data_IF_884655046983
#
_entry.id   IF_884655046983
#
_cell.length_a   1.000
_cell.length_b   1.000
_cell.length_c   1.000
_cell.angle_alpha   90.00
_cell.angle_beta   90.00
_cell.angle_gamma   90.00
#
_symmetry.space_group_name_H-M   'P 1'
#
loop_
_entity.id
_entity.type
_entity.pdbx_description
1 polymer ?
#
# COMPACT_ATOMS: atom_id res chain seq x y z
N UNK A 1 -31.36 -3.42 45.75
CA UNK A 1 -29.91 -2.53 45.93
C UNK A 1 -28.83 -2.26 44.88
N UNK A 2 -29.26 -1.79 44.56
CA UNK A 2 -28.07 -0.89 43.58
C UNK A 2 -27.12 0.11 44.27
N UNK A 3 -25.95 -0.19 43.44
CA UNK A 3 -24.66 0.92 43.88
C UNK A 3 -23.91 0.87 42.65
N UNK A 4 -24.06 2.05 41.87
CA UNK A 4 -23.44 2.69 41.21
C UNK A 4 -21.97 2.83 41.20
N UNK A 5 -20.98 2.67 40.22
CA UNK A 5 -19.99 2.84 40.28
C UNK A 5 -20.02 4.25 39.01
N UNK A 6 -19.63 5.22 39.88
CA UNK A 6 -20.05 6.14 39.18
C UNK A 6 -17.92 6.24 38.41
N UNK A 7 -17.59 6.82 37.50
CA UNK A 7 -16.61 6.97 36.33
C UNK A 7 -16.72 8.61 36.68
N UNK A 8 -14.96 8.82 36.98
CA UNK A 8 -14.95 10.68 36.94
C UNK A 8 -14.55 10.92 35.35
N UNK A 9 -15.09 11.89 34.98
CA UNK A 9 -15.01 12.16 33.74
C UNK A 9 -13.30 13.61 34.15
N UNK A 10 -12.20 13.22 34.13
CA UNK A 10 -11.67 14.34 33.71
C UNK A 10 -11.14 14.58 32.84
N UNK A 11 -11.08 16.21 32.63
CA UNK A 11 -9.99 16.94 32.01
C UNK A 11 -9.64 17.12 30.65
N UNK A 12 -10.18 17.56 29.38
CA UNK A 12 -10.22 18.54 28.63
C UNK A 12 -9.36 19.70 29.10
N UNK A 13 -8.02 19.93 28.59
CA UNK A 13 -7.05 21.17 28.81
C UNK A 13 -6.01 20.92 27.99
N UNK A 14 -6.04 21.32 26.89
CA UNK A 14 -5.05 22.81 26.28
C UNK A 14 -4.21 22.57 25.17
N UNK A 15 -4.45 22.67 24.04
CA UNK A 15 -3.16 23.90 22.59
C UNK A 15 -2.17 23.91 23.23
N UNK A 16 -1.28 23.72 22.85
CA UNK A 16 0.62 23.93 22.86
C UNK A 16 1.06 23.21 22.61
N UNK A 17 1.50 23.07 20.97
CA UNK A 17 2.34 23.95 20.53
C UNK A 17 3.90 24.03 20.07
N UNK A 18 4.39 23.56 19.10
CA UNK A 18 5.73 23.18 18.97
C UNK A 18 5.68 22.58 17.07
N UNK A 19 5.61 22.97 16.14
CA UNK A 19 6.85 24.10 15.32
C UNK A 19 7.96 23.07 15.45
N UNK A 20 8.02 22.17 14.42
CA UNK A 20 9.94 21.82 14.36
C UNK A 20 9.59 20.58 13.44
N UNK A 21 9.55 20.55 12.08
CA UNK A 21 10.70 20.96 11.16
C UNK A 21 10.40 20.03 9.79
N UNK A 22 11.24 20.86 8.54
CA UNK A 22 11.84 19.92 7.84
C UNK A 22 10.91 19.85 6.27
N UNK A 23 10.73 21.10 5.55
CA UNK A 23 10.41 21.37 3.90
C UNK A 23 11.89 21.62 3.62
N UNK A 24 12.78 20.76 3.57
CA UNK A 24 13.79 21.42 2.74
C UNK A 24 13.53 20.54 1.13
N UNK A 25 13.21 21.52 0.40
CA UNK A 25 12.68 20.92 -1.10
C UNK A 25 12.72 21.87 -2.25
N UNK A 26 14.24 22.50 -2.11
CA UNK A 26 14.23 22.69 -3.70
C UNK A 26 13.53 24.52 -4.39
N UNK A 27 14.52 25.42 -3.92
CA UNK A 27 14.07 26.51 -4.84
C UNK A 27 14.33 27.28 -6.08
N UNK A 28 13.76 26.53 -6.93
CA UNK A 28 13.72 26.49 -8.04
C UNK A 28 12.63 26.10 -8.66
N UNK A 29 11.21 26.46 -8.72
CA UNK A 29 10.18 26.29 -9.00
C UNK A 29 9.39 28.38 -8.83
N UNK A 30 10.39 29.59 -8.49
CA UNK A 30 9.12 30.62 -8.03
C UNK A 30 9.53 31.40 -9.16
N UNK A 31 9.69 31.34 -10.34
CA UNK A 31 9.87 32.29 -11.34
C UNK A 31 8.99 32.20 -12.30
N UNK A 32 8.00 31.20 -12.46
CA UNK A 32 6.96 31.02 -13.25
C UNK A 32 5.21 31.28 -12.61
N UNK A 33 5.36 31.03 -11.66
CA UNK A 33 3.49 30.96 -11.01
C UNK A 33 3.43 32.50 -10.60
N UNK A 34 4.45 33.92 -10.83
CA UNK A 34 3.81 35.27 -10.70
C UNK A 34 3.55 35.79 -12.34
N UNK A 35 3.57 34.91 -13.85
CA UNK A 35 2.97 35.36 -14.33
C UNK A 35 1.62 34.86 -14.89
N UNK A 36 1.10 33.51 -14.71
CA UNK A 36 -0.36 33.57 -14.79
C UNK A 36 -1.34 33.64 -13.47
N UNK A 37 -0.76 34.22 -12.43
CA UNK A 37 -1.91 35.12 -11.50
C UNK A 37 -2.13 36.54 -12.49
N UNK A 38 -1.27 37.22 -13.00
CA UNK A 38 -1.65 37.99 -13.43
C UNK A 38 -2.65 38.12 -15.06
N UNK A 39 -2.95 37.26 -15.26
CA UNK A 39 -3.51 36.42 -16.55
C UNK A 39 -4.87 36.44 -16.12
N UNK A 40 -5.57 35.78 -14.78
CA UNK A 40 -6.66 35.55 -14.78
C UNK A 40 -7.20 36.58 -14.21
N UNK A 41 -6.56 37.47 -13.24
CA UNK A 41 -7.22 39.27 -12.74
C UNK A 41 -7.65 39.90 -13.99
N UNK A 42 -7.28 39.36 -15.16
CA UNK A 42 -7.48 40.54 -16.27
C UNK A 42 -9.14 39.89 -16.64
N UNK A 43 -9.59 39.04 -16.46
CA UNK A 43 -10.97 38.56 -16.79
C UNK A 43 -12.22 38.78 -16.40
N UNK A 44 -11.67 39.28 -14.66
CA UNK A 44 -13.37 39.60 -13.99
C UNK A 44 -13.25 41.07 -13.79
N UNK A 45 -12.76 42.19 -14.04
CA UNK A 45 -12.72 43.38 -14.26
C UNK A 45 -13.75 43.73 -15.23
N UNK A 46 -13.77 42.91 -16.80
CA UNK A 46 -14.80 43.13 -17.95
C UNK A 46 -15.86 42.64 -17.65
N UNK A 47 -16.29 41.78 -16.59
CA UNK A 47 -18.18 41.36 -16.26
C UNK A 47 -18.57 42.11 -14.96
N UNK A 48 -18.28 43.16 -14.94
CA UNK A 48 -18.85 44.48 -13.73
C UNK A 48 -19.28 45.81 -15.08
N UNK A 49 -20.17 45.24 -16.08
CA UNK A 49 -20.50 46.17 -16.67
C UNK A 49 -22.51 46.78 -16.54
N UNK A 50 -22.23 48.03 -15.63
CA UNK A 50 -22.60 49.45 -16.10
C UNK A 50 -24.71 48.61 -16.38
N UNK A 51 -25.38 48.64 -15.74
CA UNK A 51 -26.80 49.35 -15.53
C UNK A 51 -27.17 50.17 -14.97
N UNK A 52 -26.20 50.98 -14.22
CA UNK A 52 -27.38 52.13 -12.89
C UNK A 52 -27.25 53.59 -13.42
N UNK A 53 -27.00 53.89 -14.62
CA UNK A 53 -25.97 55.23 -14.74
C UNK A 53 -27.29 55.70 -16.06
N UNK A 54 -28.19 55.31 -16.06
CA UNK A 54 -29.17 56.01 -16.82
C UNK A 54 -30.46 56.67 -15.94
N UNK A 55 -30.14 57.74 -15.10
CA UNK A 55 -31.36 58.47 -14.60
C UNK A 55 -31.53 59.64 -14.19
N UNK A 56 -29.79 60.58 -13.73
CA UNK A 56 -29.67 61.69 -12.99
C UNK A 56 -29.35 62.96 -13.67
N UNK A 57 -29.62 63.34 -15.04
CA UNK A 57 -29.98 64.29 -15.95
C UNK A 57 -30.59 65.44 -15.44
N UNK A 58 -31.67 65.61 -14.62
CA UNK A 58 -32.70 66.52 -14.35
C UNK A 58 -32.25 68.17 -14.60
N UNK A 59 -32.68 68.36 -15.71
CA UNK A 59 -32.65 69.63 -16.33
C UNK A 59 -33.43 70.83 -15.72
N UNK A 60 -32.84 71.69 -14.92
CA UNK A 60 -33.39 72.90 -14.68
C UNK A 60 -33.85 74.12 -15.58
N UNK A 61 -34.85 73.68 -16.28
CA UNK A 61 -35.29 74.84 -17.03
C UNK A 61 -36.80 74.83 -17.51
N UNK A 62 -37.52 76.79 -17.47
CA UNK A 62 -37.84 76.85 -18.21
C UNK A 62 -39.58 76.09 -18.71
N UNK A 63 -40.63 76.85 -17.62
CA UNK A 63 -41.86 77.35 -17.75
C UNK A 63 -42.97 76.43 -18.97
N UNK A 64 -43.16 75.38 -18.75
CA UNK A 64 -44.77 75.43 -18.86
C UNK A 64 -45.34 74.15 -17.77
N UNK A 65 -45.64 74.76 -17.40
CA UNK A 65 -46.82 73.92 -16.02
C UNK A 65 -48.01 73.42 -16.63
N UNK A 66 -47.82 72.44 -17.72
CA UNK A 66 -49.20 71.14 -18.21
C UNK A 66 -49.86 71.15 -16.85
N UNK A 67 -50.77 71.74 -16.21
CA UNK A 67 -51.50 71.12 -15.22
C UNK A 67 -51.67 69.55 -15.36
N UNK A 68 -50.66 68.82 -14.31
CA UNK A 68 -51.23 67.68 -14.31
C UNK A 68 -52.60 67.45 -13.64
N UNK A 69 -53.39 66.90 -14.69
CA UNK A 69 -54.75 66.51 -14.31
C UNK A 69 -54.64 64.92 -13.93
N UNK A 70 -55.30 64.80 -12.39
CA UNK A 70 -54.84 63.17 -12.12
C UNK A 70 -55.81 62.25 -13.10
N UNK A 71 -55.37 61.41 -13.34
CA UNK A 71 -55.87 60.45 -14.39
C UNK A 71 -57.66 59.84 -14.07
N UNK A 72 -57.50 59.76 -12.97
CA UNK A 72 -58.69 58.87 -12.66
C UNK A 72 -59.90 59.70 -12.09
N UNK A 73 -59.35 61.16 -11.48
CA UNK A 73 -60.40 62.21 -10.61
C UNK A 73 -60.63 63.06 -11.74
N UNK A 74 -59.72 63.77 -12.99
CA UNK A 74 -59.47 64.54 -13.57
C UNK A 74 -59.78 65.81 -13.44
N UNK A 75 -59.48 65.95 -11.76
CA UNK A 75 -58.73 67.43 -11.20
C UNK A 75 -57.14 67.55 -11.56
N UNK A 76 -56.81 68.70 -11.82
CA UNK A 76 -55.79 69.44 -12.22
C UNK A 76 -54.95 69.43 -10.41
N UNK A 77 -53.71 68.91 -10.85
CA UNK A 77 -52.89 70.30 -9.60
C UNK A 77 -52.08 68.74 -8.69
N UNK A 78 -52.27 66.82 -8.92
CA UNK A 78 -51.89 66.21 -8.33
C UNK A 78 -51.91 65.05 -9.51
N UNK A 79 -51.17 63.97 -9.28
CA UNK A 79 -50.26 62.85 -9.65
C UNK A 79 -51.48 61.93 -9.04
N UNK A 80 -52.26 60.74 -10.12
CA UNK A 80 -52.73 59.20 -9.77
C UNK A 80 -52.17 59.20 -8.29
N UNK A 81 -50.83 58.34 -7.75
CA UNK A 81 -50.71 58.56 -6.74
C UNK A 81 -51.04 59.22 -5.50
N UNK A 82 -50.93 60.65 -5.76
CA UNK A 82 -51.59 61.48 -4.68
C UNK A 82 -53.35 62.09 -4.67
N UNK A 83 -53.97 61.12 -5.39
CA UNK A 83 -55.41 61.46 -5.65
C UNK A 83 -56.02 61.25 -4.46
N UNK A 84 -56.71 61.89 -4.02
CA UNK A 84 -58.05 62.30 -2.40
C UNK A 84 -58.77 61.31 -2.91
N UNK A 85 -59.12 60.69 -3.82
CA UNK A 85 -60.18 60.27 -4.38
C UNK A 85 -59.51 58.51 -4.11
N UNK A 86 -58.80 58.52 -4.82
CA UNK A 86 -58.01 56.92 -3.95
C UNK A 86 -57.78 57.09 -3.02
N UNK A 87 -57.62 57.81 -2.02
CA UNK A 87 -56.77 58.09 -0.59
C UNK A 87 -58.65 57.59 0.12
N UNK A 88 -59.27 57.66 -0.29
CA UNK A 88 -60.95 57.61 0.57
C UNK A 88 -61.16 56.10 -0.16
N UNK A 89 -61.00 55.83 -1.13
CA UNK A 89 -61.53 54.22 -1.27
C UNK A 89 -60.53 53.51 -0.95
N UNK A 90 -59.36 53.57 -1.27
CA UNK A 90 -57.76 52.51 -1.23
C UNK A 90 -57.56 52.46 0.19
N UNK A 91 -58.27 52.70 1.09
CA UNK A 91 -58.28 52.32 2.37
C UNK A 91 -58.25 50.83 3.14
N UNK A 92 -59.14 50.40 2.46
CA UNK A 92 -58.96 48.80 2.61
C UNK A 92 -58.11 48.48 1.71
N UNK A 93 -56.87 48.95 2.15
CA UNK A 93 -55.73 47.30 1.86
C UNK A 93 -56.47 46.39 2.73
N UNK A 94 -56.55 45.51 2.18
CA UNK A 94 -56.62 44.33 2.54
C UNK A 94 -55.63 44.10 3.49
N UNK A 95 -55.98 44.56 5.04
CA UNK A 95 -54.94 43.53 5.86
C UNK A 95 -55.30 42.53 6.07
N UNK A 96 -54.71 41.97 5.04
CA UNK A 96 -54.52 40.30 5.21
C UNK A 96 -54.18 39.54 6.63
N UNK A 97 -55.17 39.68 7.56
CA UNK A 97 -55.22 39.45 8.68
C UNK A 97 -53.82 38.83 9.40
N UNK A 98 -52.48 39.48 10.21
CA UNK A 98 -51.52 39.39 10.17
C UNK A 98 -51.01 38.11 10.88
N UNK A 99 -51.64 37.27 11.10
CA UNK A 99 -52.01 35.84 10.94
C UNK A 99 -51.40 34.79 9.61
N UNK A 100 -51.88 35.42 8.26
CA UNK A 100 -51.77 35.26 7.03
C UNK A 100 -50.45 35.43 6.78
N UNK A 101 -49.55 36.69 7.13
CA UNK A 101 -48.24 37.62 7.10
C UNK A 101 -47.53 36.43 7.70
N UNK A 102 -47.78 36.34 8.76
CA UNK A 102 -46.76 35.37 9.90
C UNK A 102 -46.77 34.07 9.53
N UNK A 103 -47.85 33.22 8.53
CA UNK A 103 -47.95 32.20 7.83
C UNK A 103 -47.64 31.84 7.06
N UNK A 104 -47.35 33.22 5.69
CA UNK A 104 -46.63 33.31 4.72
C UNK A 104 -44.73 33.00 5.01
N UNK A 105 -44.59 34.24 5.81
CA UNK A 105 -43.65 34.57 6.66
C UNK A 105 -42.78 33.04 6.79
N UNK A 106 -43.50 32.39 7.98
CA UNK A 106 -43.16 30.64 8.14
C UNK A 106 -42.62 29.35 7.48
N UNK A 107 -43.68 29.53 6.25
CA UNK A 107 -43.41 29.11 5.01
C UNK A 107 -42.12 29.59 4.52
N UNK A 108 -42.06 30.73 4.21
CA UNK A 108 -41.00 31.08 3.64
C UNK A 108 -39.54 30.95 4.63
N UNK A 109 -39.47 31.00 5.73
CA UNK A 109 -38.26 30.45 6.53
C UNK A 109 -38.45 28.54 6.22
N UNK A 110 -39.27 28.00 6.44
CA UNK A 110 -39.31 26.32 6.18
C UNK A 110 -38.60 26.46 4.67
N UNK A 111 -39.18 26.83 3.86
CA UNK A 111 -38.72 26.82 1.91
C UNK A 111 -37.13 26.91 1.75
N UNK A 112 -36.60 28.03 2.66
CA UNK A 112 -35.32 28.40 3.02
C UNK A 112 -34.22 26.84 3.95
N UNK A 113 -34.68 26.62 4.91
CA UNK A 113 -34.26 25.42 5.56
C UNK A 113 -34.33 24.21 4.91
N UNK A 114 -35.20 23.75 3.83
CA UNK A 114 -35.31 22.90 2.84
C UNK A 114 -33.62 22.66 1.61
N UNK A 115 -34.01 24.25 1.26
CA UNK A 115 -33.03 24.57 0.34
C UNK A 115 -31.42 24.55 1.03
N UNK A 116 -31.07 24.83 2.01
CA UNK A 116 -29.90 25.09 2.95
C UNK A 116 -29.67 23.30 3.39
N UNK A 117 -30.53 22.58 3.68
CA UNK A 117 -30.55 20.94 3.90
C UNK A 117 -29.98 20.21 2.49
N UNK A 118 -31.00 20.74 1.62
CA UNK A 118 -30.17 20.08 0.10
C UNK A 118 -28.95 20.22 -0.43
N UNK A 119 -28.24 21.87 0.06
CA UNK A 119 -27.29 22.17 -0.28
C UNK A 119 -26.30 21.19 0.21
N UNK A 120 -26.34 21.37 1.83
CA UNK A 120 -25.40 20.86 2.87
C UNK A 120 -25.40 19.12 2.14
N UNK A 121 -26.29 18.14 2.06
CA UNK A 121 -26.28 17.43 1.95
C UNK A 121 -25.52 16.83 0.30
N UNK A 122 -25.33 18.14 -0.85
CA UNK A 122 -24.76 18.06 -2.14
C UNK A 122 -23.59 18.49 -1.58
N UNK A 123 -22.98 18.99 -0.66
CA UNK A 123 -21.79 19.64 -0.33
C UNK A 123 -21.49 18.20 0.14
N UNK A 124 -21.66 17.59 1.18
CA UNK A 124 -21.26 16.23 1.53
C UNK A 124 -21.01 15.21 0.82
N UNK A 125 -21.95 15.02 -0.12
CA UNK A 125 -21.92 14.00 -1.34
C UNK A 125 -20.43 14.41 -2.13
N UNK A 126 -20.29 15.92 -2.27
CA UNK A 126 -18.91 16.01 -3.27
C UNK A 126 -17.62 15.92 -2.12
N UNK A 127 -18.10 16.20 -1.12
CA UNK A 127 -16.58 15.75 -0.01
C UNK A 127 -16.55 14.76 -0.17
N UNK A 128 -17.39 13.76 -0.05
CA UNK A 128 -17.15 12.48 -0.13
C UNK A 128 -16.53 11.79 -1.15
N UNK A 129 -17.21 12.35 -2.26
CA UNK A 129 -16.54 11.78 -3.49
C UNK A 129 -14.79 12.43 -3.99
N UNK A 130 -14.91 13.48 -3.27
CA UNK A 130 -13.16 14.28 -3.13
C UNK A 130 -12.47 13.19 -2.55
N UNK A 131 -13.07 12.76 -1.40
CA UNK A 131 -12.12 11.82 -0.19
C UNK A 131 -12.06 10.51 -0.91
N UNK A 132 -12.80 9.71 -2.02
CA UNK A 132 -12.77 8.49 -2.50
C UNK A 132 -11.77 9.22 -3.66
N UNK A 133 -11.51 9.88 -4.09
CA UNK A 133 -10.88 10.06 -5.38
C UNK A 133 -9.67 10.18 -4.78
N UNK A 134 -9.50 10.78 -3.43
CA UNK A 134 -8.15 11.07 -3.27
C UNK A 134 -7.60 9.79 -2.51
N UNK A 135 -8.22 9.15 -1.68
CA UNK A 135 -7.75 7.83 -1.46
C UNK A 135 -7.77 6.69 -2.66
N UNK A 136 -8.15 7.16 -3.87
CA UNK A 136 -7.71 6.25 -4.93
C UNK A 136 -6.81 6.51 -5.67
N UNK A 137 -6.55 7.75 -5.77
CA UNK A 137 -5.33 8.34 -6.14
C UNK A 137 -4.11 7.82 -5.33
N UNK A 138 -4.17 7.80 -4.10
CA UNK A 138 -3.02 7.13 -3.24
C UNK A 138 -2.59 5.58 -2.79
N UNK A 139 -3.65 4.99 -3.52
CA UNK A 139 -3.76 3.64 -3.43
C UNK A 139 -3.00 3.31 -4.83
N UNK A 140 -3.41 4.34 -6.20
CA UNK A 140 -2.63 4.09 -7.29
C UNK A 140 -1.29 4.13 -6.95
N UNK A 141 -0.83 5.41 -6.67
CA UNK A 141 0.10 5.48 -6.28
C UNK A 141 1.19 4.62 -5.43
N UNK A 142 0.27 3.91 -4.07
CA UNK A 142 1.10 2.93 -3.29
C UNK A 142 1.76 1.68 -4.25
N UNK A 143 0.45 0.93 -5.40
CA UNK A 143 0.35 -0.01 -6.03
C UNK A 143 1.88 0.19 -7.11
N UNK A 144 1.68 1.56 -7.55
CA UNK A 144 3.36 1.96 -8.52
C UNK A 144 4.50 1.87 -7.50
N UNK A 145 4.19 2.27 -6.32
CA UNK A 145 6.04 2.57 -5.92
C UNK A 145 6.25 0.75 -5.45
N UNK A 146 5.25 0.02 -5.04
CA UNK A 146 5.69 -1.24 -4.65
C UNK A 146 5.76 -1.94 -6.17
N UNK A 147 5.74 -1.87 -7.66
CA UNK A 147 6.00 -2.09 -8.67
C UNK A 147 7.51 -1.79 -9.11
N UNK A 148 6.75 -0.84 -9.02
CA UNK A 148 9.16 0.00 -8.78
C UNK A 148 10.05 -0.96 -7.87
N UNK A 149 10.13 -0.99 -6.79
CA UNK A 149 10.08 -1.57 -5.75
C UNK A 149 10.72 -3.47 -6.21
N UNK A 150 9.85 -3.72 -6.94
CA UNK A 150 9.91 -5.61 -7.45
C UNK A 150 10.97 -5.17 -8.20
N UNK A 151 10.64 -4.46 -9.56
CA UNK A 151 11.31 -4.45 -10.34
C UNK A 151 13.12 -4.09 -10.72
N UNK A 152 12.87 -3.13 -9.20
CA UNK A 152 14.92 -2.90 -8.84
C UNK A 152 15.61 -4.42 -8.13
N UNK A 153 14.56 -5.26 -7.25
CA UNK A 153 14.52 -6.19 -7.09
C UNK A 153 15.29 -7.42 -8.13
N UNK A 154 14.35 -7.40 -9.02
CA UNK A 154 14.66 -8.38 -10.50
C UNK A 154 15.70 -7.67 -11.24
N UNK A 155 16.03 -6.81 -11.26
CA UNK A 155 17.18 -5.75 -12.10
C UNK A 155 18.49 -5.86 -11.21
N UNK A 156 18.38 -6.10 -9.86
CA UNK A 156 19.84 -6.41 -8.70
C UNK A 156 19.88 -8.19 -9.32
N UNK A 157 18.42 -8.77 -8.75
CA UNK A 157 18.77 -10.34 -8.75
C UNK A 157 19.23 -10.87 -10.40
N UNK A 158 18.78 -10.26 -11.70
CA UNK A 158 19.15 -10.88 -13.00
C UNK A 158 20.83 -10.28 -12.84
N UNK A 159 21.48 -9.01 -12.54
CA UNK A 159 22.83 -8.76 -12.00
C UNK A 159 24.12 -9.88 -11.58
N UNK A 160 23.50 -10.13 -10.69
CA UNK A 160 23.96 -11.04 -9.29
C UNK A 160 23.72 -12.84 -10.85
N UNK A 161 22.36 -12.82 -10.88
CA UNK A 161 22.81 -14.00 -12.60
C UNK A 161 23.71 -14.04 -12.80
N UNK A 162 24.32 -12.78 -13.96
CA UNK A 162 25.04 -12.76 -14.79
C UNK A 162 26.16 -12.56 -14.04
N UNK A 163 26.67 -11.98 -13.02
CA UNK A 163 27.88 -12.45 -12.22
C UNK A 163 28.21 -13.85 -11.89
N UNK A 164 27.51 -14.73 -11.39
CA UNK A 164 27.37 -15.83 -10.68
C UNK A 164 27.62 -16.67 -12.11
N UNK A 165 27.34 -16.40 -13.83
CA UNK A 165 26.98 -17.07 -14.55
C UNK A 165 28.38 -16.59 -15.60
N UNK A 166 29.42 -15.42 -15.41
CA UNK A 166 30.04 -15.42 -15.24
C UNK A 166 31.51 -16.05 -14.79
N UNK A 167 31.42 -16.02 -13.86
CA UNK A 167 32.18 -16.73 -12.90
C UNK A 167 32.24 -18.50 -12.50
N UNK A 168 30.68 -18.96 -13.22
CA UNK A 168 30.67 -20.37 -13.54
C UNK A 168 31.47 -20.39 -15.18
N UNK A 169 31.21 -19.16 -15.89
CA UNK A 169 31.82 -20.05 -17.34
C UNK A 169 33.41 -19.76 -16.66
N UNK A 170 34.27 -19.13 -16.45
CA UNK A 170 35.31 -19.24 -16.15
C UNK A 170 35.75 -20.57 -15.20
N UNK A 171 35.15 -20.71 -14.22
CA UNK A 171 35.74 -22.44 -14.18
C UNK A 171 35.09 -23.49 -15.07
N UNK A 172 34.55 -23.06 -15.60
CA UNK A 172 34.06 -24.36 -16.98
C UNK A 172 35.69 -24.38 -17.97
N UNK A 173 36.00 -23.18 -17.82
CA UNK A 173 37.17 -22.91 -19.21
C UNK A 173 38.36 -23.53 -18.58
N UNK A 174 38.73 -23.20 -16.87
CA UNK A 174 39.65 -23.45 -16.37
C UNK A 174 39.62 -25.26 -16.22
N UNK A 175 38.23 -25.80 -15.93
CA UNK A 175 37.95 -27.38 -16.30
C UNK A 175 38.56 -27.84 -17.77
N UNK A 176 38.08 -27.42 -18.85
CA UNK A 176 37.95 -28.25 -19.97
C UNK A 176 39.86 -27.80 -20.40
N UNK A 177 40.53 -26.61 -19.72
CA UNK A 177 42.51 -26.11 -19.67
C UNK A 177 42.95 -27.90 -19.10
N UNK A 178 42.45 -28.02 -17.65
CA UNK A 178 42.55 -28.65 -16.96
C UNK A 178 42.74 -30.34 -17.66
N UNK A 179 41.28 -30.47 -18.47
CA UNK A 179 41.08 -31.83 -19.23
C UNK A 179 41.94 -32.00 -20.64
N UNK A 180 42.24 -30.67 -21.29
CA UNK A 180 43.20 -30.98 -22.44
C UNK A 180 44.61 -31.02 -21.77
N UNK A 181 45.23 -30.48 -20.62
CA UNK A 181 46.43 -31.19 -20.08
C UNK A 181 46.64 -32.42 -19.52
N UNK A 182 45.54 -33.27 -19.19
CA UNK A 182 45.54 -34.16 -18.82
C UNK A 182 45.57 -35.20 -19.86
N UNK A 183 44.76 -34.66 -21.31
CA UNK A 183 44.59 -35.55 -22.22
C UNK A 183 46.09 -35.59 -22.44
N UNK A 184 46.75 -34.18 -23.16
CA UNK A 184 48.20 -34.21 -23.19
C UNK A 184 49.25 -35.32 -22.73
N UNK A 185 49.16 -35.40 -21.21
CA UNK A 185 50.32 -36.08 -20.62
C UNK A 185 49.60 -37.73 -20.86
N UNK A 186 48.62 -37.91 -20.98
CA UNK A 186 47.90 -39.23 -21.05
C UNK A 186 48.39 -39.55 -22.58
N UNK A 187 48.62 -39.03 -23.62
CA UNK A 187 49.26 -39.03 -25.15
C UNK A 187 50.85 -38.87 -25.14
N UNK A 188 51.41 -38.18 -24.27
CA UNK A 188 52.83 -38.37 -24.14
C UNK A 188 53.11 -39.45 -23.22
N UNK A 189 52.87 -40.20 -22.26
CA UNK A 189 52.99 -40.97 -20.85
C UNK A 189 52.88 -42.44 -21.31
N UNK A 190 52.00 -42.70 -22.41
CA UNK A 190 51.91 -44.29 -23.18
C UNK A 190 52.56 -44.37 -24.06
N UNK A 191 53.87 -43.58 -24.92
CA UNK A 191 54.63 -43.98 -25.38
C UNK A 191 56.23 -44.75 -25.25
N UNK A 192 56.66 -44.50 -23.79
CA UNK A 192 57.63 -44.67 -23.00
C UNK A 192 58.01 -46.07 -22.23
N UNK A 193 57.12 -46.47 -21.84
CA UNK A 193 56.87 -47.57 -20.24
C UNK A 193 56.47 -49.21 -21.55
N UNK A 194 57.14 -49.22 -22.25
CA UNK A 194 57.46 -50.69 -22.53
C UNK A 194 58.64 -51.54 -21.31
N UNK A 195 57.47 -52.01 -20.12
CA UNK A 195 58.34 -52.83 -19.40
C UNK A 195 58.53 -54.16 -19.81
N UNK A 196 59.86 -54.11 -20.47
CA UNK A 196 60.99 -55.34 -20.91
C UNK A 196 61.71 -55.80 -19.74
N UNK A 197 60.61 -56.84 -18.94
CA UNK A 197 61.08 -57.86 -18.43
C UNK A 197 62.51 -58.28 -18.26
N UNK A 198 63.26 -58.14 -17.64
CA UNK A 198 64.23 -58.80 -17.26
C UNK A 198 64.90 -58.82 -15.74
N UNK A 199 64.73 -59.60 -15.35
CA UNK A 199 65.88 -60.34 -13.71
C UNK A 199 66.57 -59.62 -12.94
N UNK A 200 65.86 -59.67 -11.78
CA UNK A 200 66.43 -59.43 -10.81
C UNK A 200 68.44 -59.36 -10.36
N UNK A 201 68.75 -58.23 -10.25
CA UNK A 201 70.15 -57.97 -9.44
C UNK A 201 69.99 -57.24 -8.67
N UNK A 202 70.47 -56.97 -7.49
CA UNK A 202 70.62 -56.19 -5.95
C UNK A 202 71.85 -54.90 -6.22
N UNK A 203 71.41 -54.12 -5.21
CA UNK A 203 72.21 -53.13 -4.61
C UNK A 203 71.62 -51.64 -5.18
N UNK A 204 70.83 -51.07 -4.09
CA UNK A 204 71.28 -50.24 -3.13
C UNK A 204 71.96 -49.20 -3.02
N UNK A 205 71.11 -48.41 -2.15
CA UNK A 205 71.48 -46.85 -2.31
C UNK A 205 70.82 -45.34 -2.55
N UNK A 206 70.18 -44.47 -1.96
CA UNK A 206 70.42 -43.12 -2.12
C UNK A 206 69.04 -42.38 -2.68
N UNK A 207 68.06 -41.73 -1.62
CA UNK A 207 67.28 -40.48 -2.51
C UNK A 207 68.13 -39.66 -2.57
N UNK A 208 67.57 -38.67 -3.60
CA UNK A 208 67.54 -37.36 -2.95
C UNK A 208 66.68 -36.78 -3.17
N UNK A 209 65.81 -35.97 -1.92
CA UNK A 209 64.82 -34.99 -2.57
C UNK A 209 65.27 -33.76 -3.01
N UNK A 210 64.22 -33.10 -3.77
CA UNK A 210 64.31 -31.90 -4.57
C UNK A 210 63.22 -31.00 -4.38
N UNK A 211 63.67 -29.51 -4.25
CA UNK A 211 62.95 -28.93 -4.00
C UNK A 211 63.91 -27.78 -4.86
N UNK A 212 63.18 -27.10 -6.14
CA UNK A 212 63.91 -25.95 -6.68
C UNK A 212 62.80 -25.28 -7.20
N UNK A 213 62.94 -23.97 -6.54
CA UNK A 213 62.42 -22.59 -7.10
C UNK A 213 62.79 -22.30 -8.75
N UNK A 214 61.91 -22.06 -9.37
CA UNK A 214 62.52 -20.89 -10.50
C UNK A 214 61.52 -19.82 -11.03
N UNK A 215 61.58 -18.83 -11.51
CA UNK A 215 60.95 -17.60 -11.64
C UNK A 215 60.33 -17.81 -13.44
N UNK A 216 59.40 -16.99 -13.87
CA UNK A 216 59.21 -16.25 -15.29
C UNK A 216 58.40 -15.73 -14.93
N UNK A 217 59.24 -14.02 -15.62
CA UNK A 217 58.59 -12.59 -15.58
C UNK A 217 57.78 -12.67 -16.70
N UNK A 218 56.94 -11.72 -16.70
CA UNK A 218 56.43 -10.91 -17.77
C UNK A 218 55.56 -11.32 -18.61
N UNK A 219 53.93 -10.09 -18.88
CA UNK A 219 53.71 -9.12 -19.27
C UNK A 219 52.79 -8.20 -18.74
N UNK A 220 53.37 -7.27 -18.68
CA UNK A 220 52.18 -6.08 -18.29
C UNK A 220 51.56 -5.28 -19.07
N UNK A 221 49.70 -5.75 -19.18
CA UNK A 221 49.17 -4.76 -19.66
C UNK A 221 48.64 -3.46 -18.69
N UNK A 222 48.92 -2.56 -18.91
CA UNK A 222 48.34 -1.56 -17.99
C UNK A 222 47.09 -1.14 -18.66
N UNK A 223 46.61 -0.52 -17.45
CA UNK A 223 45.33 0.71 -17.63
C UNK A 223 45.53 1.25 -16.10
N UNK A 224 45.50 2.72 -16.97
CA UNK A 224 45.12 3.40 -14.78
C UNK A 224 44.24 3.94 -14.80
N UNK A 225 43.73 4.03 -13.89
CA UNK A 225 42.45 5.05 -13.18
C UNK A 225 43.36 5.13 -11.67
N UNK A 226 43.81 6.67 -11.67
CA UNK A 226 44.14 6.47 -10.09
C UNK A 226 42.53 7.21 -9.95
N UNK A 227 42.35 6.96 -8.56
CA UNK A 227 41.56 7.59 -7.89
C UNK A 227 42.10 7.62 -6.78
N UNK A 228 41.82 8.72 -5.90
CA UNK A 228 42.69 9.40 -4.49
C UNK A 228 41.78 9.46 -3.56
N UNK A 229 41.57 8.02 -2.73
CA UNK A 229 40.96 8.07 -1.61
C UNK A 229 42.26 8.78 -0.14
N UNK A 230 41.53 9.92 0.11
CA UNK A 230 42.14 10.64 0.87
C UNK A 230 42.08 10.01 2.28
N UNK A 231 43.27 9.45 2.81
CA UNK A 231 43.55 9.73 4.36
C UNK A 231 42.68 9.04 5.65
N UNK A 232 43.04 7.86 5.86
CA UNK A 232 43.11 7.42 7.11
C UNK A 232 43.13 8.87 8.23
N UNK A 233 42.40 8.18 9.39
CA UNK A 233 42.87 9.03 11.10
C UNK A 233 42.23 7.81 11.49
N UNK A 234 43.65 7.32 12.59
CA UNK A 234 43.83 6.42 13.64
C UNK A 234 43.96 7.88 15.09
N UNK A 235 43.49 7.77 15.71
CA UNK A 235 43.99 7.79 17.39
C UNK A 235 42.61 7.82 18.20
N UNK A 236 42.95 7.33 19.23
CA UNK A 236 41.66 7.17 20.77
C UNK A 236 41.53 6.25 21.43
N UNK A 237 42.79 5.30 21.97
CA UNK A 237 42.70 4.97 23.04
C UNK A 237 42.26 5.38 24.27
N UNK A 238 41.66 3.79 25.37
CA UNK A 238 41.76 3.90 26.81
C UNK A 238 40.23 2.08 26.89
N UNK A 239 41.26 1.56 26.85
CA UNK A 239 41.65 1.01 28.72
C UNK A 239 40.87 0.93 29.78
N UNK A 240 40.75 -0.21 30.01
CA UNK A 240 40.53 -1.08 31.34
C UNK A 240 39.26 -1.80 30.76
N UNK A 241 39.17 -3.02 31.16
CA UNK A 241 39.61 -4.38 32.31
C UNK A 241 39.02 -5.22 31.96
N UNK A 242 39.17 -6.77 32.52
CA UNK A 242 39.88 -8.05 31.84
C UNK A 242 39.45 -8.78 32.18
N UNK A 243 38.96 -10.39 31.79
CA UNK A 243 38.27 -11.49 31.62
C UNK A 243 39.25 -12.94 32.64
N UNK A 244 38.91 -13.06 33.39
CA UNK A 244 39.27 -14.52 34.35
C UNK A 244 39.62 -15.63 33.59
N UNK A 245 40.61 -16.21 33.85
CA UNK A 245 41.61 -17.48 33.61
C UNK A 245 40.68 -18.92 34.32
N UNK A 246 40.74 -19.76 32.83
CA UNK A 246 40.11 -21.17 32.84
C UNK A 246 41.36 -21.75 32.39
N UNK A 247 41.90 -22.65 33.13
CA UNK A 247 42.90 -23.26 32.21
C UNK A 247 42.88 -24.98 31.39
N UNK A 248 44.03 -25.52 30.69
CA UNK A 248 43.78 -26.31 29.78
C UNK A 248 43.94 -27.81 30.15
N UNK A 249 43.12 -28.41 29.26
CA UNK A 249 43.58 -30.00 29.16
C UNK A 249 43.05 -30.96 27.98
N UNK A 250 44.34 -31.08 27.56
CA UNK A 250 44.38 -32.36 26.68
C UNK A 250 43.70 -32.40 25.71
N UNK A 251 44.87 -32.64 24.41
CA UNK A 251 44.61 -33.17 23.47
C UNK A 251 43.72 -34.84 23.58
N UNK A 252 43.12 -35.50 22.61
CA UNK A 252 42.95 -36.58 22.62
C UNK A 252 42.49 -36.67 21.20
N UNK A 253 43.84 -37.49 20.12
CA UNK A 253 43.39 -38.42 19.03
C UNK A 253 42.13 -38.07 18.18
N UNK A 254 42.33 -38.16 17.02
CA UNK A 254 41.55 -39.15 16.08
C UNK A 254 41.12 -40.00 16.10
N UNK A 255 39.85 -40.70 16.22
CA UNK A 255 39.20 -41.76 15.97
C UNK A 255 38.34 -41.88 14.66
N UNK A 256 38.29 -42.53 13.87
CA UNK A 256 37.20 -42.75 13.20
C UNK A 256 36.03 -43.56 13.37
N UNK A 257 34.80 -42.92 13.57
CA UNK A 257 33.88 -44.07 14.18
C UNK A 257 32.05 -43.24 13.92
N UNK A 258 31.89 -43.97 12.68
CA UNK A 258 30.06 -43.86 12.53
C UNK A 258 29.23 -42.92 13.00
N UNK A 259 28.11 -42.44 12.25
CA UNK A 259 26.97 -41.74 12.31
C UNK A 259 26.16 -41.90 13.45
N UNK A 260 26.67 -42.01 14.71
CA UNK A 260 25.16 -42.36 15.72
C UNK A 260 25.08 -41.20 16.54
N UNK A 261 23.80 -40.56 16.04
CA UNK A 261 22.31 -40.15 17.06
C UNK A 261 23.20 -39.37 17.85
N UNK A 262 23.34 -37.85 17.78
CA UNK A 262 23.39 -36.92 18.72
C UNK A 262 21.98 -36.59 18.28
N UNK A 263 20.94 -37.08 18.71
CA UNK A 263 19.19 -36.32 18.63
C UNK A 263 19.65 -35.62 19.90
N UNK A 264 19.72 -34.14 20.61
CA UNK A 264 19.58 -33.32 21.05
C UNK A 264 18.00 -33.58 21.41
N UNK A 265 17.26 -34.32 22.71
CA UNK A 265 16.45 -34.78 23.25
C UNK A 265 15.73 -32.87 23.23
N UNK A 266 15.21 -32.27 22.26
CA UNK A 266 13.98 -31.41 21.85
C UNK A 266 12.88 -31.45 23.07
N UNK A 267 12.74 -30.82 24.23
CA UNK A 267 11.86 -31.17 24.71
C UNK A 267 10.26 -31.18 23.85
N UNK A 268 9.48 -31.83 24.35
CA UNK A 268 8.03 -32.64 23.19
C UNK A 268 7.12 -31.05 23.60
N UNK A 269 7.79 -29.92 22.80
CA UNK A 269 7.00 -28.55 22.95
C UNK A 269 6.36 -28.44 21.71
N UNK A 270 4.64 -28.74 22.21
CA UNK A 270 3.60 -28.81 21.65
C UNK A 270 3.88 -27.70 20.25
N UNK A 271 3.55 -28.33 19.01
CA UNK A 271 4.07 -27.87 17.44
C UNK A 271 3.54 -26.28 17.56
N UNK A 272 4.52 -25.47 16.85
CA UNK A 272 3.35 -23.91 16.57
C UNK A 272 2.56 -24.28 16.15
N UNK A 273 1.33 -23.39 16.08
CA UNK A 273 0.14 -23.49 15.12
C UNK A 273 0.67 -23.30 13.67
N UNK A 274 1.68 -22.27 13.14
CA UNK A 274 2.74 -22.74 12.37
C UNK A 274 2.51 -23.40 11.47
N UNK A 275 3.71 -24.57 12.42
CA UNK A 275 4.08 -25.78 12.17
C UNK A 275 2.92 -26.91 11.75
N UNK A 276 1.75 -26.76 12.61
CA UNK A 276 0.99 -27.68 11.93
C UNK A 276 0.13 -27.60 11.19
N UNK A 277 0.25 -25.69 10.42
CA UNK A 277 -0.59 -25.38 9.16
C UNK A 277 0.16 -25.79 8.13
N UNK A 278 2.01 -25.75 8.40
CA UNK A 278 2.68 -25.86 6.79
C UNK A 278 2.81 -27.28 6.95
N UNK A 279 2.45 -28.47 8.14
CA UNK A 279 2.88 -29.83 7.85
C UNK A 279 1.50 -30.39 7.27
N UNK A 280 0.32 -29.97 7.23
CA UNK A 280 -1.14 -30.24 6.64
C UNK A 280 -0.69 -29.48 5.52
N UNK A 281 -0.35 -28.82 4.56
CA UNK A 281 -0.37 -28.47 3.25
C UNK A 281 0.21 -29.13 2.65
N UNK A 282 1.76 -29.27 3.38
CA UNK A 282 2.73 -30.20 2.49
C UNK A 282 2.30 -32.02 2.13
N UNK A 283 1.21 -32.44 3.45
CA UNK A 283 0.71 -32.91 3.15
C UNK A 283 -0.61 -33.28 2.16
N UNK A 284 -0.88 -31.80 1.24
CA UNK A 284 -1.92 -31.92 0.36
C UNK A 284 -3.15 -31.63 1.11
N UNK A 285 -3.82 -31.68 2.28
CA UNK A 285 -4.81 -31.90 3.12
C UNK A 285 -5.22 -30.56 2.45
N UNK A 286 -6.57 -30.30 2.23
CA UNK A 286 -7.44 -29.41 2.01
C UNK A 286 -7.36 -27.76 2.85
N UNK A 287 -7.27 -26.91 2.15
CA UNK A 287 -6.72 -25.86 2.61
C UNK A 287 -7.90 -25.34 2.83
N UNK A 288 -9.25 -26.03 3.24
CA UNK A 288 -10.58 -25.28 3.76
C UNK A 288 -10.65 -26.61 5.38
N UNK A 289 -10.17 -27.23 5.38
CA UNK A 289 -10.36 -28.14 6.83
C UNK A 289 -9.90 -27.29 7.94
N UNK A 290 -11.29 -27.31 8.46
CA UNK A 290 -11.16 -26.52 9.53
C UNK A 290 -12.22 -25.44 9.79
N UNK A 291 -12.07 -24.98 8.58
CA UNK A 291 -12.95 -23.44 7.84
C UNK A 291 -14.95 -24.37 8.53
N UNK A 292 -15.00 -23.25 9.49
CA UNK A 292 -16.74 -23.74 9.47
C UNK A 292 -17.73 -24.14 8.60
N UNK A 293 -18.71 -25.46 8.84
CA UNK A 293 -19.36 -25.52 7.98
C UNK A 293 -20.81 -24.92 8.29
N UNK A 294 -21.32 -24.44 6.97
CA UNK A 294 -22.51 -23.36 7.30
C UNK A 294 -24.02 -24.33 8.40
N UNK A 295 -24.00 -25.36 8.02
CA UNK A 295 -25.02 -26.12 9.40
C UNK A 295 -24.79 -25.77 10.88
N UNK A 296 -24.10 -25.36 11.07
CA UNK A 296 -23.97 -25.29 12.55
C UNK A 296 -24.38 -24.02 13.48
N UNK A 297 -24.69 -23.12 12.19
CA UNK A 297 -25.18 -21.38 12.54
C UNK A 297 -26.60 -21.31 12.11
N UNK A 298 -27.36 -20.82 12.80
CA UNK A 298 -28.92 -20.40 12.96
C UNK A 298 -29.08 -19.18 11.71
N UNK A 299 -28.14 -17.73 11.71
CA UNK A 299 -27.51 -16.76 10.97
C UNK A 299 -27.09 -16.77 9.84
N UNK A 300 -27.03 -16.21 9.06
CA UNK A 300 -26.06 -15.78 7.85
C UNK A 300 -24.89 -15.05 8.62
N UNK A 301 -24.97 -13.95 9.25
CA UNK A 301 -24.42 -13.07 9.83
C UNK A 301 -23.60 -13.68 11.04
N UNK A 302 -23.75 -15.09 11.73
CA UNK A 302 -23.25 -15.45 12.72
C UNK A 302 -22.33 -16.62 12.37
N UNK A 303 -22.55 -17.48 11.38
CA UNK A 303 -21.51 -17.84 9.89
C UNK A 303 -20.92 -16.89 9.46
N UNK A 304 -20.84 -16.14 9.14
CA UNK A 304 -19.95 -15.07 8.17
C UNK A 304 -18.92 -14.86 9.60
N UNK A 305 -19.21 -14.06 10.79
CA UNK A 305 -18.40 -14.27 11.71
C UNK A 305 -17.56 -15.06 12.02
N UNK A 306 -18.08 -16.03 12.02
CA UNK A 306 -17.27 -17.38 12.87
C UNK A 306 -16.02 -17.83 11.33
N UNK A 307 -16.96 -17.81 10.17
CA UNK A 307 -16.00 -18.32 8.66
C UNK A 307 -14.46 -16.84 8.98
N UNK A 308 -15.16 -15.52 9.11
CA UNK A 308 -13.81 -14.76 8.99
C UNK A 308 -13.27 -14.51 10.27
N UNK A 309 -13.59 -14.77 11.28
CA UNK A 309 -12.73 -15.18 12.90
C UNK A 309 -11.36 -16.69 12.41
N UNK A 310 -11.93 -17.64 11.95
CA UNK A 310 -11.28 -18.79 11.33
C UNK A 310 -10.56 -18.58 10.44
N UNK A 311 -10.37 -17.81 9.13
CA UNK A 311 -9.51 -17.34 8.29
C UNK A 311 -8.36 -16.36 8.51
N UNK A 312 -9.02 -15.26 9.68
CA UNK A 312 -8.11 -14.26 10.16
C UNK A 312 -7.20 -14.77 10.95
N UNK A 313 -7.25 -16.21 11.24
CA UNK A 313 -5.79 -16.87 12.60
C UNK A 313 -5.11 -17.60 11.56
N UNK A 314 -5.43 -18.09 10.04
CA UNK A 314 -4.74 -18.94 9.23
C UNK A 314 -3.35 -17.71 8.72
N UNK A 315 -2.20 -18.62 8.37
CA UNK A 315 -1.17 -17.53 8.12
C UNK A 315 -1.14 -16.74 6.27
N UNK A 316 -0.45 -15.83 6.37
CA UNK A 316 -0.75 -15.67 4.45
C UNK A 316 -0.78 -16.21 3.66
N UNK A 317 0.34 -17.67 3.59
CA UNK A 317 0.88 -18.34 2.60
C UNK A 317 -0.50 -19.57 2.47
N UNK A 318 -1.25 -19.44 3.69
CA UNK A 318 -2.14 -20.62 3.63
C UNK A 318 -3.52 -19.44 2.73
N UNK A 319 -3.64 -18.33 3.19
CA UNK A 319 -4.68 -17.44 2.34
C UNK A 319 -4.39 -17.18 1.13
N UNK A 320 -3.23 -17.14 0.67
CA UNK A 320 -2.52 -17.05 -0.80
C UNK A 320 -2.91 -18.35 -2.00
N UNK A 321 -2.82 -19.74 -0.76
CA UNK A 321 -2.90 -20.61 -1.46
C UNK A 321 -4.23 -20.71 -2.57
N UNK A 322 -5.28 -20.97 -0.82
CA UNK A 322 -6.83 -20.81 -0.72
C UNK A 322 -7.00 -19.75 -2.01
N UNK A 323 -6.70 -18.81 -2.17
CA UNK A 323 -7.17 -17.42 -3.02
C UNK A 323 -6.37 -17.77 -4.88
N UNK A 324 -5.56 -18.32 -4.58
CA UNK A 324 -5.13 -19.10 -6.20
C UNK A 324 -6.03 -20.44 -6.45
N UNK A 325 -6.42 -21.33 -5.53
CA UNK A 325 -6.86 -22.13 -6.32
C UNK A 325 -8.95 -21.80 -5.93
N UNK A 326 -8.98 -20.82 -5.64
CA UNK A 326 -10.02 -20.20 -5.91
C UNK A 326 -10.39 -19.13 -7.29
N UNK A 327 -9.07 -19.02 -8.32
CA UNK A 327 -8.90 -18.15 -9.26
C UNK A 327 -8.84 -16.64 -8.39
N UNK A 328 -8.95 -16.15 -7.70
CA UNK A 328 -8.85 -14.91 -6.89
C UNK A 328 -7.26 -14.15 -6.63
N UNK A 329 -7.05 -13.26 -6.82
CA UNK A 329 -6.04 -12.28 -6.79
C UNK A 329 -5.56 -11.90 -5.15
N UNK A 330 -4.30 -11.91 -4.50
CA UNK A 330 -3.96 -11.77 -3.15
C UNK A 330 -3.81 -10.23 -3.17
N UNK A 331 -4.32 -9.34 -2.84
CA UNK A 331 -4.48 -8.02 -2.35
C UNK A 331 -3.80 -7.64 -1.25
N UNK A 332 -3.76 -8.76 -0.03
CA UNK A 332 -2.93 -8.38 1.17
C UNK A 332 -4.64 -9.38 2.00
N UNK A 333 -4.03 -9.37 3.52
CA UNK A 333 -4.74 -10.39 4.78
C UNK A 333 -5.75 -10.54 4.58
N UNK A 334 -6.43 -9.29 4.96
CA UNK A 334 -7.45 -8.70 5.01
C UNK A 334 -8.76 -8.77 4.07
N UNK A 335 -8.21 -8.14 2.98
CA UNK A 335 -9.06 -8.85 1.55
C UNK A 335 -9.45 -10.08 1.54
N UNK A 336 -7.89 -11.04 1.44
CA UNK A 336 -8.52 -11.99 1.15
C UNK A 336 -9.21 -13.13 2.49
N UNK A 337 -9.23 -12.78 3.76
CA UNK A 337 -10.06 -12.89 4.60
C UNK A 337 -11.72 -12.38 4.07
N UNK A 338 -11.90 -11.45 3.65
CA UNK A 338 -13.30 -10.92 3.53
C UNK A 338 -13.48 -11.62 2.34
N UNK A 339 -12.85 -11.40 1.20
CA UNK A 339 -13.44 -12.03 -0.21
C UNK A 339 -13.33 -13.85 -0.11
N UNK A 340 -12.68 -14.58 0.61
CA UNK A 340 -12.81 -16.05 0.91
C UNK A 340 -14.00 -16.33 2.27
N UNK A 341 -14.32 -15.08 3.02
CA UNK A 341 -15.67 -15.39 3.75
C UNK A 341 -16.56 -15.14 2.93
N UNK A 342 -17.08 -14.30 1.92
CA UNK A 342 -18.07 -13.64 0.84
C UNK A 342 -18.03 -15.60 0.16
N UNK A 343 -17.34 -16.04 -0.57
CA UNK A 343 -17.03 -17.13 -1.32
C UNK A 343 -18.00 -18.25 -0.56
N UNK A 344 -17.21 -18.48 0.83
CA UNK A 344 -17.84 -19.53 1.46
C UNK A 344 -19.01 -19.32 1.88
N UNK A 345 -19.35 -18.06 2.45
CA UNK A 345 -20.82 -17.98 2.48
C UNK A 345 -21.84 -17.79 1.60
N UNK A 346 -21.83 -17.62 0.91
CA UNK A 346 -22.20 -17.76 -0.74
C UNK A 346 -22.60 -19.03 -1.40
N UNK A 347 -21.08 -19.62 -1.16
CA UNK A 347 -21.43 -21.36 -1.69
C UNK A 347 -22.23 -22.04 -0.71
N UNK A 348 -22.40 -21.69 1.13
CA UNK A 348 -23.18 -22.84 2.03
C UNK A 348 -24.17 -22.32 2.27
N UNK A 349 -24.24 -20.97 1.91
CA UNK A 349 -25.58 -20.25 2.27
C UNK A 349 -26.51 -20.35 1.01
N UNK A 350 -26.13 -20.07 0.31
CA UNK A 350 -27.38 -18.78 -0.98
C UNK A 350 -27.77 -20.69 -1.30
N UNK A 351 -26.69 -21.75 -1.56
CA UNK A 351 -27.09 -22.98 -2.32
C UNK A 351 -28.65 -24.03 -1.36
N UNK A 352 -28.41 -23.64 -0.28
CA UNK A 352 -29.25 -24.32 0.55
C UNK A 352 -30.78 -23.72 0.49
N UNK A 353 -30.73 -22.09 0.36
CA UNK A 353 -31.82 -21.55 -0.48
C UNK A 353 -32.82 -21.59 -1.64
N UNK A 354 -31.40 -21.69 -3.11
CA UNK A 354 -32.17 -22.76 -4.12
C UNK A 354 -32.64 -23.86 -4.12
N UNK A 355 -32.04 -25.13 -3.19
CA UNK A 355 -32.35 -26.64 -3.04
C UNK A 355 -33.27 -27.04 -2.42
N UNK A 356 -34.36 -25.86 -1.74
CA UNK A 356 -35.60 -26.42 -1.01
C UNK A 356 -36.59 -26.65 -1.38
N UNK A 357 -37.20 -26.78 -2.61
CA UNK A 357 -38.38 -26.63 -3.13
C UNK A 357 -38.46 -27.82 -4.08
N UNK A 358 -37.39 -28.84 -4.59
CA UNK A 358 -37.24 -29.74 -5.59
C UNK A 358 -36.62 -31.43 -4.99
N UNK A 359 -37.61 -32.13 -4.83
CA UNK A 359 -37.42 -33.45 -4.60
C UNK A 359 -35.92 -34.24 -3.75
N UNK A 360 -36.68 -34.80 -3.04
CA UNK A 360 -36.42 -35.98 -2.12
C UNK A 360 -35.23 -37.02 -3.50
N UNK A 361 -34.12 -36.78 -3.75
CA UNK A 361 -33.28 -37.53 -4.88
C UNK A 361 -32.19 -37.93 -4.40
N UNK A 362 -32.29 -39.04 -3.82
CA UNK A 362 -30.63 -40.17 -3.29
C UNK A 362 -29.81 -39.97 -4.47
N UNK A 363 -28.60 -38.92 -4.84
CA UNK A 363 -27.47 -39.34 -4.94
C UNK A 363 -26.18 -38.08 -4.65
N UNK A 364 -25.52 -38.43 -3.82
CA UNK A 364 -24.64 -37.71 -2.88
C UNK A 364 -23.45 -39.02 -3.36
N UNK A 365 -22.94 -39.12 -4.29
CA UNK A 365 -21.70 -39.66 -4.66
C UNK A 365 -20.85 -39.61 -6.12
N UNK A 366 -21.00 -38.05 -5.76
CA UNK A 366 -19.55 -37.38 -7.19
C UNK A 366 -19.78 -35.90 -7.29
N UNK A 367 -18.58 -36.29 -6.46
CA UNK A 367 -17.82 -34.69 -5.87
C UNK A 367 -16.90 -35.10 -4.86
N UNK A 368 -15.94 -35.63 -5.48
CA UNK A 368 -14.72 -35.58 -4.87
C UNK A 368 -13.14 -36.64 -5.78
N UNK A 369 -13.06 -35.03 -6.34
CA UNK A 369 -11.69 -34.96 -7.56
C UNK A 369 -10.91 -34.02 -6.90
#
# INVERSE_FOLDING_TARGET
MSYRREEPWGRRDKYRGYESGGRDSGSEGRRDRRRDERRDRRYEERRGGSSDDYGRRSYIDGGNTRQVKCYECGEPGHYKSQCPRLHRQGGEIVTMSRELEDSLASVGRMARQLLDQQRETEEARREAEEKKKREEDERIAKEEAVRIEMEKKQAKEEKEQKRQWATKKILAEQREEYEEKLAKIVRSGLKGVTIGGKKKKKEAVQAPSLGSEEDNEGEEEATPLKDKRKRRESTGAAVNSPPVEGTPKQEKLENVGTPGSARAKKGRGRPSRADTQAARMEKGQDPWEGVPMGDKYATEAAFRKAVRKTLGSFYPDTLKIMCMGAGLPFYGVNDAVDVLTELRVTYCYRRKVAGSTSGKGTNDEQMRG
#
